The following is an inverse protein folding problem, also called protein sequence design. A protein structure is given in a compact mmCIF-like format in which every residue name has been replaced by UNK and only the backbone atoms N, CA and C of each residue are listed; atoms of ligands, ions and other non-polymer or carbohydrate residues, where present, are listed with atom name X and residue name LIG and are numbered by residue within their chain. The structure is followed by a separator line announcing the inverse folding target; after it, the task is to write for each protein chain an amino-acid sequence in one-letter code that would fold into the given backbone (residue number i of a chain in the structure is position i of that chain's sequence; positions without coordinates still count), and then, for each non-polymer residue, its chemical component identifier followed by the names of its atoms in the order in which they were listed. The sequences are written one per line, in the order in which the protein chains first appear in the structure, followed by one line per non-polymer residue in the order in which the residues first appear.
data_IF_928039796386
#
_entry.id   IF_928039796386
#
_cell.length_a   1.000
_cell.length_b   1.000
_cell.length_c   1.000
_cell.angle_alpha   90.00
_cell.angle_beta   90.00
_cell.angle_gamma   90.00
#
_symmetry.space_group_name_H-M   'P 1'
#
loop_
_entity.id
_entity.type
_entity.pdbx_description
1 polymer ?
#
# COMPACT_ATOMS: atom_id res chain seq x y z
N UNK A 1 34.04 6.05 -2.24
CA UNK A 1 34.21 5.73 -3.81
C UNK A 1 33.15 6.45 -4.36
N UNK A 2 33.35 7.15 -5.67
CA UNK A 2 32.22 7.56 -6.34
C UNK A 2 31.14 6.81 -6.79
N UNK A 3 31.14 5.82 -7.50
CA UNK A 3 30.32 4.65 -7.77
C UNK A 3 30.51 3.04 -7.42
N UNK A 4 29.51 2.88 -6.82
CA UNK A 4 29.54 1.68 -5.80
C UNK A 4 28.39 0.46 -6.55
N UNK A 5 28.88 -0.76 -7.07
CA UNK A 5 28.18 -1.51 -7.50
C UNK A 5 27.06 -1.97 -6.51
N UNK A 6 25.55 -2.45 -6.50
CA UNK A 6 25.06 -2.97 -5.72
C UNK A 6 24.84 -4.38 -5.20
N UNK A 7 25.11 -5.12 -4.59
CA UNK A 7 24.85 -6.59 -4.39
C UNK A 7 24.03 -6.72 -5.43
N UNK A 8 24.85 -8.52 -5.47
CA UNK A 8 23.23 -8.75 -6.81
C UNK A 8 24.41 -9.20 -8.03
N UNK A 9 23.06 -10.08 -9.04
CA UNK A 9 23.44 -10.43 -10.59
C UNK A 9 23.97 -9.26 -11.19
N UNK A 10 23.26 -8.31 -10.92
CA UNK A 10 22.97 -7.23 -11.79
C UNK A 10 23.79 -6.32 -11.79
N UNK A 11 24.46 -5.90 -13.09
CA UNK A 11 25.30 -4.13 -13.24
C UNK A 11 24.91 -2.88 -12.54
N UNK A 12 23.97 -3.06 -11.77
CA UNK A 12 23.76 -1.84 -10.79
C UNK A 12 24.34 -1.07 -10.21
N UNK A 13 24.43 0.10 -10.27
CA UNK A 13 25.71 1.21 -9.84
C UNK A 13 25.13 2.43 -9.01
N UNK A 14 25.36 2.64 -7.97
CA UNK A 14 25.01 3.88 -6.71
C UNK A 14 25.80 4.59 -6.48
N UNK A 15 25.69 6.43 -7.02
CA UNK A 15 26.82 7.16 -6.55
C UNK A 15 26.14 8.41 -6.36
N UNK A 16 27.19 9.26 -6.34
CA UNK A 16 27.02 10.89 -6.17
C UNK A 16 26.68 11.34 -7.33
N UNK A 17 26.70 13.08 -7.83
CA UNK A 17 26.83 13.74 -9.18
C UNK A 17 28.14 13.45 -9.46
N UNK A 18 29.39 13.97 -8.66
CA UNK A 18 31.13 13.92 -9.18
C UNK A 18 30.85 12.32 -9.42
N UNK A 19 30.15 11.20 -9.36
CA UNK A 19 30.74 9.86 -10.28
C UNK A 19 30.36 10.27 -12.06
N UNK A 20 29.31 10.52 -12.47
CA UNK A 20 29.50 11.55 -13.86
C UNK A 20 30.83 12.07 -14.53
N UNK A 21 31.45 13.06 -13.17
CA UNK A 21 32.37 13.37 -13.60
C UNK A 21 33.60 12.84 -13.88
N UNK A 22 33.56 11.05 -13.92
CA UNK A 22 34.92 10.37 -14.05
C UNK A 22 34.58 8.89 -15.07
N UNK A 23 34.72 9.92 -16.50
CA UNK A 23 33.93 9.10 -17.39
C UNK A 23 34.80 7.73 -17.94
N UNK A 24 36.00 7.76 -17.45
CA UNK A 24 36.66 6.42 -17.57
C UNK A 24 36.06 5.46 -16.07
N UNK A 25 35.27 5.58 -15.13
CA UNK A 25 34.73 5.04 -14.80
C UNK A 25 33.36 4.23 -14.92
N UNK A 26 32.81 4.84 -15.62
CA UNK A 26 31.48 5.06 -16.60
C UNK A 26 32.19 3.56 -17.96
N UNK A 27 32.66 4.22 -18.70
CA UNK A 27 33.80 3.07 -19.32
C UNK A 27 34.03 1.84 -18.99
N UNK A 28 35.02 2.03 -17.73
CA UNK A 28 35.27 0.80 -17.36
C UNK A 28 33.96 -0.31 -16.84
N UNK A 29 33.20 0.05 -16.21
CA UNK A 29 31.52 -0.11 -16.17
C UNK A 29 30.45 -0.61 -17.05
N UNK A 30 31.12 -0.28 -18.12
CA UNK A 30 30.34 -0.13 -19.87
C UNK A 30 29.02 0.28 -19.09
N UNK A 31 28.92 1.24 -18.72
CA UNK A 31 27.42 1.84 -17.91
C UNK A 31 26.30 2.32 -19.18
N UNK A 32 25.33 1.47 -19.94
CA UNK A 32 24.65 1.78 -20.94
C UNK A 32 23.53 2.84 -20.46
N UNK A 33 23.02 2.65 -19.21
CA UNK A 33 21.98 3.89 -19.22
C UNK A 33 22.04 4.93 -17.25
N UNK A 34 21.89 5.74 -17.42
CA UNK A 34 21.84 6.46 -16.59
C UNK A 34 20.61 6.97 -16.07
N UNK A 35 20.38 7.18 -14.75
CA UNK A 35 19.30 7.81 -13.83
C UNK A 35 19.62 8.70 -13.11
N UNK A 36 19.38 10.01 -13.20
CA UNK A 36 19.61 11.10 -12.63
C UNK A 36 18.21 11.70 -11.72
N UNK A 37 18.00 11.15 -10.32
CA UNK A 37 17.24 11.03 -9.89
C UNK A 37 17.84 12.72 -8.61
N UNK A 38 17.58 13.67 -9.85
CA UNK A 38 17.79 15.43 -9.76
C UNK A 38 17.93 15.82 -10.53
N UNK A 39 17.75 17.19 -11.12
CA UNK A 39 17.75 17.90 -12.56
C UNK A 39 19.33 18.28 -12.74
N UNK A 40 19.54 17.05 -14.06
CA UNK A 40 20.72 17.05 -14.65
C UNK A 40 20.52 16.73 -16.17
N UNK A 41 21.45 17.15 -16.96
CA UNK A 41 21.31 17.39 -18.57
C UNK A 41 22.92 16.46 -18.53
N UNK A 42 22.97 15.50 -19.34
CA UNK A 42 24.20 15.18 -19.89
C UNK A 42 24.93 15.79 -21.05
N UNK A 43 25.92 16.17 -21.02
CA UNK A 43 26.75 16.75 -22.06
C UNK A 43 26.99 15.95 -23.18
N UNK A 44 25.97 15.32 -24.03
CA UNK A 44 26.24 14.85 -25.33
C UNK A 44 27.57 14.46 -26.22
N UNK A 45 28.16 16.00 -25.83
CA UNK A 45 29.24 16.19 -26.48
C UNK A 45 30.46 15.52 -26.58
N UNK A 46 30.48 14.67 -24.67
CA UNK A 46 31.38 13.97 -24.50
C UNK A 46 31.42 12.16 -25.34
N UNK A 47 32.24 11.64 -26.03
CA UNK A 47 32.01 10.03 -26.16
C UNK A 47 31.94 9.38 -25.42
N UNK A 48 32.00 9.35 -23.75
CA UNK A 48 31.75 8.67 -22.96
C UNK A 48 29.99 8.64 -22.87
N UNK A 49 29.07 9.41 -23.00
CA UNK A 49 28.06 10.05 -22.90
C UNK A 49 27.33 9.37 -24.20
N UNK A 50 27.83 8.88 -25.43
CA UNK A 50 27.32 8.71 -26.56
C UNK A 50 26.74 7.45 -27.23
N UNK A 51 25.62 7.64 -26.91
CA UNK A 51 24.66 6.25 -26.85
C UNK A 51 24.15 5.98 -25.90
N UNK A 52 24.69 6.18 -24.45
CA UNK A 52 23.94 6.50 -23.06
C UNK A 52 22.16 6.90 -22.84
N UNK A 53 21.53 6.05 -22.74
CA UNK A 53 20.00 6.47 -22.28
C UNK A 53 19.97 7.47 -21.11
N UNK A 54 19.36 8.11 -20.84
CA UNK A 54 19.62 9.05 -19.84
C UNK A 54 18.05 9.27 -19.67
N UNK A 55 17.64 9.52 -18.04
CA UNK A 55 16.53 9.95 -17.46
C UNK A 55 17.02 10.98 -16.16
N UNK A 56 16.67 11.98 -16.42
CA UNK A 56 16.51 12.86 -15.14
C UNK A 56 14.89 12.83 -14.66
N UNK A 57 14.57 12.94 -13.15
CA UNK A 57 13.90 13.01 -12.69
C UNK A 57 14.15 14.24 -11.91
N UNK A 58 13.68 15.48 -12.00
CA UNK A 58 13.70 16.82 -11.01
C UNK A 58 13.44 17.02 -9.89
N UNK A 59 13.87 16.65 -8.39
CA UNK A 59 13.47 16.04 -7.60
C UNK A 59 14.36 16.61 -6.25
N UNK A 60 13.46 17.56 -4.99
CA UNK A 60 14.39 17.66 -4.53
C UNK A 60 14.98 16.22 -2.77
N UNK A 61 15.71 16.97 -2.04
CA UNK A 61 15.88 16.15 -1.11
C UNK A 61 15.30 16.50 0.12
N UNK A 62 14.11 16.32 0.01
CA UNK A 62 13.05 17.10 1.00
C UNK A 62 11.67 15.60 1.81
N UNK A 63 11.29 16.16 2.81
CA UNK A 63 10.19 15.07 3.48
C UNK A 63 8.83 15.07 2.76
N UNK A 64 8.71 16.26 2.30
CA UNK A 64 7.37 17.19 1.72
C UNK A 64 7.00 16.39 0.29
N UNK A 65 8.67 16.26 -0.59
CA UNK A 65 8.30 15.89 -1.96
C UNK A 65 7.81 14.55 -2.37
N UNK A 66 8.06 14.51 -3.50
CA UNK A 66 6.41 13.29 -3.46
C UNK A 66 7.60 12.65 -4.96
N UNK A 67 8.32 11.72 -4.53
CA UNK A 67 9.02 10.41 -5.04
C UNK A 67 8.55 9.54 -5.62
N UNK A 68 7.20 8.95 -4.96
CA UNK A 68 6.67 7.74 -5.17
C UNK A 68 5.79 7.67 -6.48
N UNK A 69 5.43 9.00 -6.69
CA UNK A 69 4.85 8.84 -7.86
C UNK A 69 5.52 8.68 -9.26
N UNK A 70 7.25 8.69 -9.09
CA UNK A 70 8.47 8.82 -10.13
C UNK A 70 8.82 7.04 -10.23
N UNK A 71 8.21 6.24 -8.54
CA UNK A 71 9.03 4.57 -8.92
C UNK A 71 8.56 3.76 -9.58
N UNK A 72 7.33 3.63 -10.66
CA UNK A 72 6.95 2.95 -11.39
C UNK A 72 8.44 3.27 -12.45
N UNK A 73 8.12 4.71 -13.12
CA UNK A 73 9.00 4.76 -14.39
C UNK A 73 10.46 4.58 -13.94
N UNK A 74 10.79 5.08 -12.83
CA UNK A 74 12.37 4.60 -12.47
C UNK A 74 12.60 2.86 -12.00
N UNK A 75 11.50 2.30 -11.89
CA UNK A 75 12.06 0.97 -11.94
C UNK A 75 12.07 -0.04 -13.30
N UNK A 76 11.14 0.84 -14.31
CA UNK A 76 11.03 0.74 -15.46
C UNK A 76 12.36 0.84 -16.15
N UNK A 77 12.67 1.78 -16.28
CA UNK A 77 14.23 2.60 -16.54
C UNK A 77 15.10 1.40 -16.05
N UNK A 78 15.17 1.45 -14.97
CA UNK A 78 16.33 0.22 -14.32
C UNK A 78 16.41 -1.03 -15.30
N UNK A 79 15.04 -1.82 -15.13
CA UNK A 79 14.48 -3.44 -15.23
C UNK A 79 15.18 -3.22 -17.22
N UNK A 80 14.48 -1.87 -17.56
CA UNK A 80 14.45 -1.93 -19.15
C UNK A 80 16.61 -1.60 -19.64
N UNK A 81 17.02 -1.11 -18.56
CA UNK A 81 18.74 -0.85 -18.66
C UNK A 81 19.85 -1.84 -18.27
N UNK A 82 19.19 -2.98 -17.69
CA UNK A 82 20.20 -3.97 -17.37
C UNK A 82 19.41 -5.30 -18.04
N UNK A 83 18.44 -5.72 -18.61
CA UNK A 83 17.66 -6.46 -19.05
C UNK A 83 17.20 -6.24 -20.42
N UNK A 84 17.35 -5.25 -21.27
CA UNK A 84 16.83 -4.62 -22.33
C UNK A 84 15.07 -4.68 -22.63
N UNK A 85 14.68 -4.04 -23.82
CA UNK A 85 13.65 -4.31 -24.32
C UNK A 85 12.90 -5.88 -24.37
N UNK A 86 12.13 -6.57 -23.53
CA UNK A 86 11.17 -7.61 -24.15
C UNK A 86 10.22 -7.76 -25.40
N UNK A 87 11.01 -7.85 -26.19
CA UNK A 87 10.11 -7.77 -27.78
C UNK A 87 8.81 -8.53 -27.01
N UNK A 88 8.24 -8.64 -26.65
CA UNK A 88 6.73 -9.63 -26.54
C UNK A 88 6.32 -9.35 -28.25
N UNK A 89 6.59 -10.28 -28.74
CA UNK A 89 6.34 -10.43 -30.14
C UNK A 89 5.17 -10.91 -29.77
N UNK A 90 4.00 -10.28 -30.67
CA UNK A 90 3.01 -10.39 -31.42
C UNK A 90 3.18 -11.30 -33.11
N UNK A 91 3.55 -12.93 -32.15
CA UNK A 91 3.46 -13.86 -33.59
C UNK A 91 2.37 -14.80 -33.09
N UNK A 92 1.48 -14.81 -34.23
CA UNK A 92 1.18 -15.50 -35.69
C UNK A 92 0.85 -16.62 -35.51
N UNK A 93 -0.34 -16.94 -35.80
CA UNK A 93 -1.27 -18.10 -35.87
C UNK A 93 -0.63 -19.13 -36.69
N UNK A 94 -0.45 -20.42 -36.16
CA UNK A 94 -0.15 -21.41 -37.27
C UNK A 94 -0.73 -22.34 -36.83
N UNK A 95 -1.53 -23.86 -37.22
CA UNK A 95 -2.22 -24.43 -36.97
C UNK A 95 -1.35 -26.07 -36.50
N UNK A 96 -1.85 -26.84 -35.90
CA UNK A 96 -1.67 -28.28 -34.83
C UNK A 96 -0.80 -29.39 -36.11
N UNK A 97 -0.49 -30.16 -35.61
CA UNK A 97 -0.09 -31.41 -36.40
C UNK A 97 1.14 -32.18 -35.36
N UNK A 98 0.40 -33.37 -34.88
CA UNK A 98 0.55 -34.56 -34.76
C UNK A 98 2.12 -35.48 -33.98
N UNK A 99 2.15 -35.63 -33.30
CA UNK A 99 2.89 -37.95 -33.01
C UNK A 99 3.75 -37.70 -32.02
N UNK A 100 3.28 -38.12 -30.88
CA UNK A 100 3.56 -39.53 -30.28
C UNK A 100 4.88 -40.31 -30.15
N UNK A 101 5.30 -41.00 -29.09
CA UNK A 101 6.26 -41.93 -29.01
C UNK A 101 6.97 -41.86 -27.24
N UNK A 102 6.82 -42.51 -26.26
CA UNK A 102 6.38 -43.84 -25.72
C UNK A 102 7.95 -44.94 -26.01
N UNK A 103 7.84 -44.81 -24.28
CA UNK A 103 8.38 -45.92 -23.52
C UNK A 103 9.20 -45.99 -22.12
N UNK A 104 7.92 -46.77 -21.41
CA UNK A 104 8.28 -47.45 -20.33
C UNK A 104 9.65 -48.10 -20.08
N UNK A 105 9.60 -47.83 -18.91
CA UNK A 105 10.41 -49.44 -18.14
C UNK A 105 11.13 -49.24 -16.90
N UNK A 106 9.65 -50.13 -15.43
CA UNK A 106 10.35 -50.64 -14.46
C UNK A 106 11.76 -50.64 -13.90
N UNK A 107 11.27 -49.85 -12.24
CA UNK A 107 11.13 -51.18 -11.06
C UNK A 107 12.75 -51.53 -10.57
N UNK A 108 13.14 -51.18 -9.49
CA UNK A 108 13.98 -51.04 -8.65
C UNK A 108 14.18 -52.89 -7.66
N UNK A 109 14.72 -53.30 -7.43
CA UNK A 109 15.15 -52.57 -5.53
C UNK A 109 16.51 -52.71 -4.87
N UNK A 110 16.44 -52.58 -3.70
CA UNK A 110 17.41 -53.00 -2.37
C UNK A 110 18.29 -52.62 -2.50
N UNK A 111 19.48 -52.35 -0.96
CA UNK A 111 19.10 -51.81 0.44
C UNK A 111 19.78 -51.43 1.16
N UNK A 112 19.85 -51.23 2.36
CA UNK A 112 20.62 -51.27 3.72
C UNK A 112 20.84 -49.94 4.55
N UNK A 113 20.43 -49.82 5.52
CA UNK A 113 20.34 -48.69 6.75
C UNK A 113 21.63 -48.81 7.21
N UNK A 114 22.09 -47.70 8.09
CA UNK A 114 23.20 -47.44 8.85
C UNK A 114 22.75 -46.35 9.56
N UNK A 115 22.24 -46.55 10.66
CA UNK A 115 21.88 -45.67 11.25
C UNK A 115 22.97 -45.10 12.59
N UNK A 116 23.70 -43.80 12.60
CA UNK A 116 24.65 -43.64 13.62
C UNK A 116 23.91 -42.33 14.39
N UNK A 117 23.71 -42.68 15.74
CA UNK A 117 23.35 -41.09 16.77
C UNK A 117 24.45 -40.56 16.86
N UNK A 118 24.72 -39.01 16.86
CA UNK A 118 25.33 -38.11 17.28
C UNK A 118 25.28 -37.95 18.71
N UNK A 119 26.10 -37.70 19.42
CA UNK A 119 26.62 -37.38 21.02
C UNK A 119 26.55 -36.16 21.03
N UNK A 120 25.45 -35.57 22.37
CA UNK A 120 25.62 -34.38 22.72
C UNK A 120 26.81 -33.61 22.95
N UNK A 121 28.20 -34.05 22.60
CA UNK A 121 29.74 -33.62 22.95
C UNK A 121 30.08 -33.19 21.59
N UNK A 122 29.46 -32.82 20.61
CA UNK A 122 30.34 -31.76 19.58
C UNK A 122 28.86 -30.81 19.12
N UNK A 123 28.38 -30.03 20.11
CA UNK A 123 27.82 -28.49 19.93
C UNK A 123 29.45 -28.26 21.31
N UNK A 124 29.57 -26.83 20.47
CA UNK A 124 30.59 -26.08 21.12
C UNK A 124 31.89 -26.75 20.59
N UNK A 125 32.09 -25.85 19.04
CA UNK A 125 32.74 -25.29 18.49
C UNK A 125 32.46 -25.07 16.92
N UNK A 126 31.82 -23.91 16.66
CA UNK A 126 32.09 -23.16 15.76
C UNK A 126 32.08 -21.79 15.57
N UNK A 127 33.50 -21.81 15.37
CA UNK A 127 34.16 -20.11 15.20
C UNK A 127 33.17 -19.33 14.03
N UNK A 128 32.35 -18.17 14.23
CA UNK A 128 32.01 -17.65 13.00
C UNK A 128 32.80 -17.60 11.84
N UNK A 129 32.64 -18.68 10.76
CA UNK A 129 33.11 -18.18 8.89
C UNK A 129 32.36 -17.45 8.11
N UNK A 130 32.33 -16.96 7.50
CA UNK A 130 31.48 -15.96 6.64
C UNK A 130 30.50 -16.91 5.95
N UNK A 131 29.35 -16.36 5.75
CA UNK A 131 28.32 -17.79 5.52
C UNK A 131 28.85 -17.52 3.97
N UNK A 132 29.63 -18.99 3.81
CA UNK A 132 29.35 -19.58 2.23
C UNK A 132 28.40 -19.29 1.41
N UNK A 133 28.49 -18.81 0.18
CA UNK A 133 27.53 -19.30 -0.64
C UNK A 133 27.07 -20.77 -0.78
N UNK A 134 25.49 -20.60 -1.11
CA UNK A 134 25.02 -21.31 -1.36
C UNK A 134 24.48 -21.66 -2.88
N UNK A 135 25.11 -22.57 -3.57
CA UNK A 135 25.26 -22.83 -4.66
C UNK A 135 23.38 -23.34 -5.70
N UNK A 136 22.66 -22.02 -5.81
CA UNK A 136 21.51 -22.60 -6.51
C UNK A 136 21.36 -21.38 -7.90
N UNK A 137 20.76 -22.46 -8.94
CA UNK A 137 21.64 -22.24 -10.68
C UNK A 137 20.80 -21.30 -11.08
N UNK A 138 20.50 -21.02 -12.73
CA UNK A 138 20.27 -20.44 -13.23
C UNK A 138 18.87 -19.89 -13.45
N UNK A 139 18.00 -19.44 -13.14
CA UNK A 139 16.75 -19.17 -13.61
C UNK A 139 16.32 -17.59 -13.48
N UNK A 140 16.99 -17.03 -14.50
CA UNK A 140 16.46 -16.00 -15.26
C UNK A 140 17.36 -15.40 -16.19
N UNK A 141 16.83 -14.19 -17.36
CA UNK A 141 17.82 -13.82 -18.05
C UNK A 141 18.70 -13.56 -17.66
N UNK A 142 19.96 -13.12 -18.41
CA UNK A 142 21.37 -12.63 -17.82
C UNK A 142 21.08 -11.17 -18.54
N UNK A 143 21.80 -10.46 -17.24
CA UNK A 143 22.01 -8.61 -17.35
C UNK A 143 22.92 -8.79 -18.65
N UNK A 144 22.29 -7.46 -19.55
CA UNK A 144 22.62 -7.25 -20.55
C UNK A 144 23.21 -5.85 -21.26
N UNK A 145 23.24 -5.08 -19.66
CA UNK A 145 23.45 -4.09 -20.05
C UNK A 145 23.41 -3.62 -18.21
N UNK A 146 24.43 -1.95 -18.12
CA UNK A 146 24.59 -1.88 -16.82
C UNK A 146 24.01 -0.46 -16.64
N UNK A 147 23.57 -0.03 -15.23
CA UNK A 147 22.70 1.11 -14.87
C UNK A 147 23.42 2.09 -13.63
N UNK A 148 23.53 3.01 -13.85
CA UNK A 148 24.45 4.49 -13.14
C UNK A 148 23.01 5.21 -12.07
N UNK A 149 22.19 4.73 -11.04
CA UNK A 149 21.58 5.42 -10.83
C UNK A 149 22.71 7.05 -9.36
N UNK A 150 22.17 7.95 -9.57
CA UNK A 150 22.73 8.96 -9.07
C UNK A 150 21.76 10.32 -8.48
N UNK A 151 22.24 10.85 -7.54
CA UNK A 151 21.50 12.15 -7.12
C UNK A 151 22.52 13.34 -6.98
N UNK A 152 22.78 14.11 -6.12
CA UNK A 152 23.87 14.99 -5.49
C UNK A 152 24.83 13.91 -4.89
N UNK A 153 24.34 13.59 -3.77
CA UNK A 153 25.54 12.62 -2.86
C UNK A 153 25.62 11.44 -3.16
N UNK A 154 24.85 10.72 -3.50
CA UNK A 154 24.43 9.01 -3.61
C UNK A 154 23.85 8.87 -2.16
N UNK A 155 23.42 9.15 -1.47
CA UNK A 155 23.01 9.23 -0.40
C UNK A 155 21.51 8.75 -0.05
N UNK A 156 20.10 9.51 -0.35
CA UNK A 156 18.93 9.83 -0.19
C UNK A 156 18.15 9.52 -1.56
N UNK A 157 17.83 10.22 -2.27
CA UNK A 157 17.09 9.88 -3.36
C UNK A 157 17.43 8.95 -4.82
N UNK A 158 18.87 8.85 -4.93
CA UNK A 158 19.36 8.09 -5.49
C UNK A 158 19.22 6.42 -4.77
N UNK A 159 19.48 6.19 -3.97
CA UNK A 159 18.97 5.61 -2.87
C UNK A 159 17.23 4.64 -2.83
N UNK A 160 16.60 5.75 -2.71
CA UNK A 160 15.11 5.12 -2.77
C UNK A 160 15.14 4.73 -4.03
N UNK A 161 15.55 5.11 -5.03
CA UNK A 161 15.22 4.73 -6.55
C UNK A 161 15.65 2.91 -6.42
N UNK A 162 16.53 2.66 -5.87
CA UNK A 162 17.24 1.52 -6.34
C UNK A 162 16.81 0.79 -4.84
N UNK A 163 16.24 1.05 -4.25
CA UNK A 163 15.46 0.00 -2.91
C UNK A 163 13.99 -0.08 -3.47
N UNK A 164 13.20 0.92 -4.26
CA UNK A 164 12.03 0.47 -4.78
C UNK A 164 12.17 -0.67 -5.69
N UNK A 165 13.38 -0.52 -6.85
CA UNK A 165 13.84 -1.76 -7.76
C UNK A 165 13.52 -2.33 -7.07
N UNK A 166 14.68 -2.64 -5.93
CA UNK A 166 14.83 -4.16 -5.30
C UNK A 166 13.57 -4.67 -4.70
N UNK A 167 12.81 -3.99 -4.27
CA UNK A 167 11.68 -4.41 -3.80
C UNK A 167 10.31 -5.09 -4.66
N UNK A 168 10.75 -4.27 -5.49
CA UNK A 168 9.61 -4.98 -7.14
C UNK A 168 10.20 -6.11 -7.69
N UNK A 169 11.60 -6.68 -8.07
CA UNK A 169 12.50 -7.12 -7.98
C UNK A 169 12.87 -8.38 -7.62
N UNK A 170 12.87 -8.66 -6.23
CA UNK A 170 13.33 -9.70 -5.42
C UNK A 170 11.92 -9.65 -4.17
N UNK A 171 11.07 -9.74 -3.93
CA UNK A 171 10.00 -9.74 -3.17
C UNK A 171 10.21 -11.16 -2.24
N UNK A 172 10.44 -11.81 -2.59
CA UNK A 172 11.20 -13.04 -1.59
C UNK A 172 12.29 -12.13 -0.64
N UNK A 173 13.10 -12.04 -1.00
CA UNK A 173 14.72 -11.80 -0.35
C UNK A 173 14.46 -10.84 0.70
N UNK A 174 13.22 -9.98 0.73
CA UNK A 174 13.01 -8.54 1.28
C UNK A 174 12.02 -9.11 2.60
N UNK A 175 11.09 -9.87 1.97
CA UNK A 175 9.74 -10.45 3.52
C UNK A 175 8.63 -9.80 2.44
N UNK A 176 8.38 -9.43 1.32
CA UNK A 176 7.32 -8.63 0.77
C UNK A 176 6.46 -9.66 0.94
N UNK A 177 6.75 -11.05 0.29
CA UNK A 177 6.45 -12.22 -0.13
C UNK A 177 5.48 -12.93 1.44
N UNK A 178 6.08 -12.50 2.58
CA UNK A 178 5.65 -12.97 3.72
C UNK A 178 4.82 -12.33 4.40
N UNK A 179 3.50 -12.41 4.73
CA UNK A 179 2.51 -11.72 5.18
C UNK A 179 2.63 -11.16 6.69
N UNK A 180 3.65 -11.80 7.05
CA UNK A 180 3.95 -11.44 8.59
C UNK A 180 4.87 -10.13 8.53
N UNK A 181 5.41 -9.97 7.65
CA UNK A 181 6.38 -8.55 7.47
C UNK A 181 5.82 -7.24 7.26
N UNK A 182 6.34 -6.52 8.23
CA UNK A 182 5.52 -4.84 7.84
C UNK A 182 6.33 -4.60 6.90
N UNK A 183 5.71 -3.55 6.61
CA UNK A 183 6.62 -2.70 5.40
C UNK A 183 7.75 -2.14 5.69
N UNK A 184 7.52 -1.29 6.80
CA UNK A 184 9.10 -0.64 7.52
C UNK A 184 9.98 -1.87 7.67
N UNK A 185 9.76 -3.10 7.88
CA UNK A 185 10.95 -3.37 8.20
C UNK A 185 11.76 -4.10 7.16
N UNK A 186 10.80 -4.80 6.13
CA UNK A 186 10.87 -4.73 4.41
C UNK A 186 12.27 -3.49 3.68
N UNK A 187 11.94 -2.45 4.08
CA UNK A 187 11.91 -1.47 3.66
C UNK A 187 13.97 -1.23 4.20
N UNK A 188 13.62 -1.37 5.51
CA UNK A 188 14.76 -1.61 6.40
C UNK A 188 15.99 -2.25 5.91
N UNK A 189 15.02 -3.58 5.71
CA UNK A 189 16.50 -5.07 5.00
C UNK A 189 16.85 -4.23 3.83
N UNK A 190 16.38 -3.93 3.20
CA UNK A 190 16.72 -3.67 1.37
C UNK A 190 17.43 -2.52 1.69
N UNK A 191 17.53 -1.16 2.82
CA UNK A 191 18.38 -0.01 2.87
C UNK A 191 19.51 -0.95 3.49
N UNK A 192 19.19 -1.95 4.16
CA UNK A 192 20.95 -2.43 4.80
C UNK A 192 21.74 -3.22 3.94
N UNK A 193 20.91 -3.85 2.47
CA UNK A 193 21.64 -4.45 1.47
C UNK A 193 22.20 -3.68 0.98
N UNK A 194 21.80 -2.71 0.22
CA UNK A 194 22.47 -1.03 0.04
C UNK A 194 23.73 -0.57 0.58
N UNK A 195 23.69 -0.41 2.32
CA UNK A 195 24.48 0.20 1.92
C UNK A 195 25.62 -0.74 3.01
N UNK A 196 25.73 -2.36 2.85
CA UNK A 196 26.50 -2.84 2.81
C UNK A 196 27.53 -2.38 1.65
N UNK A 197 27.14 -1.71 0.53
CA UNK A 197 27.78 -1.10 -0.80
C UNK A 197 28.63 -0.44 -0.16
N UNK A 198 27.18 0.50 0.05
CA UNK A 198 27.25 2.34 0.09
C UNK A 198 27.04 2.94 1.80
N UNK A 199 27.54 2.64 2.57
CA UNK A 199 27.57 2.83 4.07
C UNK A 199 26.91 4.06 4.26
N UNK A 200 27.16 4.92 3.24
CA UNK A 200 26.45 6.95 3.10
C UNK A 200 25.04 6.48 3.13
N UNK A 201 24.45 5.31 2.59
CA UNK A 201 22.83 5.59 2.19
C UNK A 201 22.38 5.33 3.28
N UNK A 202 20.93 6.79 3.14
CA UNK A 202 20.12 6.82 4.04
C UNK A 202 19.04 8.18 3.39
N UNK A 203 18.31 7.76 3.27
CA UNK A 203 16.85 7.74 2.45
C UNK A 203 16.17 9.07 3.52
N UNK A 204 15.95 10.05 3.07
CA UNK A 204 14.98 10.70 3.76
C UNK A 204 13.49 10.03 4.76
N UNK A 205 13.36 11.09 5.79
CA UNK A 205 11.97 9.86 6.61
C UNK A 205 10.72 9.91 5.74
N UNK A 206 10.79 11.29 4.47
CA UNK A 206 9.61 11.40 3.29
C UNK A 206 9.74 9.96 2.81
N UNK A 207 10.54 9.61 2.51
CA UNK A 207 11.25 9.09 0.93
C UNK A 207 10.87 7.49 1.47
N UNK A 208 11.33 7.26 2.60
CA UNK A 208 11.34 5.98 3.67
C UNK A 208 9.62 5.73 3.90
N UNK A 209 8.71 6.43 3.89
CA UNK A 209 7.32 6.60 4.33
C UNK A 209 6.95 6.23 2.87
N UNK A 210 7.16 6.70 1.92
CA UNK A 210 6.81 6.36 0.30
C UNK A 210 7.20 5.22 0.04
N UNK A 211 8.72 4.52 0.52
CA UNK A 211 8.74 3.17 0.14
C UNK A 211 7.88 2.39 0.60
N UNK A 212 7.48 2.61 2.00
CA UNK A 212 6.28 1.37 2.76
C UNK A 212 5.17 1.57 2.29
N UNK A 213 4.93 2.77 1.21
CA UNK A 213 3.42 3.01 0.75
C UNK A 213 3.50 2.13 -0.60
N UNK A 214 5.15 2.51 -0.87
CA UNK A 214 5.29 1.37 -2.62
C UNK A 214 5.14 -0.10 -2.47
N UNK A 215 5.55 -0.81 -1.23
CA UNK A 215 5.34 -1.99 -0.81
C UNK A 215 3.49 -2.32 -0.55
N UNK A 216 3.38 -1.36 0.29
CA UNK A 216 1.73 -1.73 0.31
C UNK A 216 0.68 -1.80 -0.86
N UNK A 217 1.32 -1.07 -1.80
CA UNK A 217 0.52 -1.04 -3.00
C UNK A 217 0.99 -2.21 -4.28
N UNK A 218 1.80 -2.97 -3.47
CA UNK A 218 2.44 -4.06 -4.38
C UNK A 218 3.43 -3.78 -5.34
N UNK A 219 4.13 -2.53 -5.26
CA UNK A 219 5.33 -1.90 -6.16
C UNK A 219 4.30 -1.66 -7.79
N UNK A 220 3.44 -1.33 -7.88
CA UNK A 220 2.99 -1.41 -8.69
C UNK A 220 3.80 -0.47 -10.08
N UNK A 221 4.53 -1.62 -10.62
CA UNK A 221 5.34 -0.92 -12.10
C UNK A 221 4.90 -1.16 -13.79
N UNK A 222 3.47 -1.36 -13.79
CA UNK A 222 3.36 -2.18 -15.36
C UNK A 222 3.13 -0.80 -16.23
N UNK A 223 2.95 0.77 -15.74
CA UNK A 223 2.55 1.45 -16.56
C UNK A 223 3.74 2.76 -15.65
N UNK A 224 3.94 4.04 -16.27
CA UNK A 224 4.30 5.72 -15.65
C UNK A 224 3.44 5.85 -14.59
N UNK A 225 2.05 5.95 -14.45
CA UNK A 225 1.08 5.98 -13.99
C UNK A 225 0.33 5.23 -12.99
N UNK A 226 0.97 3.94 -13.08
CA UNK A 226 0.50 2.92 -12.43
C UNK A 226 0.47 3.49 -10.75
N UNK A 227 1.34 4.15 -10.42
CA UNK A 227 1.11 4.26 -8.76
C UNK A 227 -0.28 5.68 -8.51
N UNK A 228 -0.51 6.29 -9.68
CA UNK A 228 -1.60 7.19 -9.18
C UNK A 228 -3.03 7.26 -9.48
N UNK A 229 -3.49 5.82 -9.77
CA UNK A 229 -4.23 4.81 -10.06
C UNK A 229 -4.55 3.78 -8.60
N UNK A 230 -3.54 4.12 -7.70
CA UNK A 230 -3.89 3.45 -6.44
C UNK A 230 -4.35 3.96 -5.31
N UNK A 231 -5.28 3.37 -4.77
CA UNK A 231 -6.05 4.13 -3.76
C UNK A 231 -5.40 4.99 -2.61
N UNK A 232 -4.46 4.03 -1.88
CA UNK A 232 -3.23 4.35 -1.15
C UNK A 232 -2.86 5.64 -1.83
N UNK A 233 -2.11 5.97 -2.37
CA UNK A 233 -1.51 7.35 -2.79
C UNK A 233 -2.88 8.06 -3.15
N UNK A 234 -3.51 7.93 -3.39
CA UNK A 234 -4.83 8.65 -3.81
C UNK A 234 -5.20 9.45 -2.46
N UNK A 235 -5.10 8.89 -1.42
CA UNK A 235 -5.44 9.31 0.34
C UNK A 235 -4.51 9.73 0.55
N UNK A 236 -3.30 9.81 0.57
CA UNK A 236 -2.29 10.15 0.91
C UNK A 236 -1.81 11.68 0.18
N UNK A 237 -2.12 11.52 -1.46
CA UNK A 237 -2.08 13.17 -1.97
C UNK A 237 -3.27 14.47 -1.51
N UNK A 238 -4.83 13.18 -1.26
CA UNK A 238 -5.60 14.23 -0.63
C UNK A 238 -5.50 14.83 0.91
N UNK A 239 -5.03 13.71 1.78
CA UNK A 239 -3.92 14.27 3.11
C UNK A 239 -2.93 15.44 3.14
N UNK A 240 -2.14 15.03 1.97
CA UNK A 240 -1.37 16.43 1.90
C UNK A 240 -2.36 17.63 1.51
N UNK A 241 -2.78 17.47 0.68
CA UNK A 241 -3.75 18.80 -0.40
C UNK A 241 -4.74 19.52 1.23
N UNK A 242 -5.54 18.69 1.91
CA UNK A 242 -5.76 19.07 2.70
C UNK A 242 -5.14 19.82 3.96
N UNK A 243 -3.73 19.51 4.59
CA UNK A 243 -2.70 19.69 5.18
C UNK A 243 -2.43 21.16 4.87
N UNK A 244 -1.92 21.57 3.37
CA UNK A 244 -1.24 22.73 2.44
C UNK A 244 -2.67 23.83 2.92
N UNK A 245 -4.08 23.09 2.17
CA UNK A 245 -4.84 24.05 2.49
C UNK A 245 -5.35 24.57 3.50
N UNK A 246 -5.01 23.70 4.96
CA UNK A 246 -5.49 24.24 6.05
C UNK A 246 -4.53 25.35 6.50
N UNK A 247 -2.95 24.76 6.50
CA UNK A 247 -2.02 25.99 6.80
C UNK A 247 -2.32 27.10 5.49
N UNK A 248 -2.58 26.91 4.59
CA UNK A 248 -3.04 28.43 4.07
C UNK A 248 -4.11 28.95 4.34
N UNK A 249 -5.06 28.37 5.11
CA UNK A 249 -6.36 29.02 6.08
C UNK A 249 -7.59 28.91 4.83
N UNK A 250 -7.12 27.71 3.66
CA UNK A 250 -8.35 28.06 2.55
C UNK A 250 -9.08 26.46 2.41
N UNK A 251 -9.84 25.93 1.79
CA UNK A 251 -10.69 24.75 1.82
C UNK A 251 -10.11 24.20 0.66
N UNK A 252 -9.82 22.56 0.52
CA UNK A 252 -8.75 22.37 -0.36
C UNK A 252 -9.44 21.97 -1.70
N UNK A 253 -9.18 22.45 -2.79
CA UNK A 253 -9.50 22.13 -4.31
C UNK A 253 -10.03 20.90 -4.92
N UNK A 254 -9.75 19.52 -4.20
CA UNK A 254 -10.29 18.73 -4.14
C UNK A 254 -10.65 17.62 -3.01
N UNK A 255 -11.92 17.16 -3.30
CA UNK A 255 -12.44 16.83 -2.00
C UNK A 255 -12.49 15.31 -2.70
N UNK A 256 -11.87 14.43 -1.42
CA UNK A 256 -11.62 12.70 -2.10
C UNK A 256 -13.16 12.31 -1.07
N UNK A 257 -14.13 11.69 -1.92
CA UNK A 257 -15.39 10.56 -1.48
C UNK A 257 -14.80 9.62 -1.26
N UNK A 258 -14.89 9.33 0.11
CA UNK A 258 -14.23 7.32 0.08
C UNK A 258 -15.16 6.38 -0.23
N UNK A 259 -16.52 7.10 -0.24
CA UNK A 259 -18.01 6.11 -0.35
C UNK A 259 -18.05 5.59 -1.59
N UNK A 260 -17.73 6.79 -2.57
CA UNK A 260 -18.15 6.48 -3.85
C UNK A 260 -16.83 5.65 -4.53
N UNK A 261 -15.41 5.46 -3.85
CA UNK A 261 -13.87 4.51 -4.27
C UNK A 261 -14.60 3.58 -3.55
N UNK A 262 -15.44 3.35 -2.22
CA UNK A 262 -15.35 1.68 -1.88
C UNK A 262 -16.06 0.97 -2.72
N UNK A 263 -16.95 1.54 -3.38
CA UNK A 263 -18.26 0.94 -4.02
C UNK A 263 -17.92 0.48 -5.62
N UNK A 264 -16.38 1.02 -5.75
CA UNK A 264 -15.85 0.32 -6.78
C UNK A 264 -14.60 -0.89 -6.67
N UNK A 265 -14.53 -1.06 -5.16
CA UNK A 265 -13.66 -2.07 -4.95
C UNK A 265 -15.02 -3.28 -4.21
N UNK A 266 -16.12 -3.22 -3.75
CA UNK A 266 -16.89 -4.12 -3.75
C UNK A 266 -17.44 -5.04 -4.31
N UNK A 267 -15.99 -6.15 -5.41
CA UNK A 267 -16.37 -6.78 -6.01
C UNK A 267 -15.60 -7.74 -5.17
N UNK A 268 -15.27 -7.86 -4.37
CA UNK A 268 -14.41 -8.79 -3.47
C UNK A 268 -14.34 -8.18 -1.94
N UNK A 269 -15.22 -8.75 -0.66
CA UNK A 269 -15.33 -9.05 0.34
C UNK A 269 -16.84 -8.66 1.56
N UNK A 270 -17.29 -9.41 1.49
CA UNK A 270 -18.75 -9.90 2.33
C UNK A 270 -18.06 -10.43 3.21
N UNK A 271 -19.26 -10.06 4.45
CA UNK A 271 -19.15 -10.49 6.16
C UNK A 271 -18.02 -9.53 7.23
N UNK A 272 -17.95 -8.64 7.54
CA UNK A 272 -18.12 -8.63 8.73
C UNK A 272 -19.46 -7.68 9.51
N UNK A 273 -19.56 -7.47 11.14
CA UNK A 273 -20.87 -6.81 11.06
C UNK A 273 -20.19 -5.59 11.26
N UNK A 274 -20.81 -4.62 10.52
CA UNK A 274 -20.57 -3.16 10.27
C UNK A 274 -21.44 -2.90 11.43
N UNK A 275 -21.05 -1.57 11.87
CA UNK A 275 -21.63 -0.43 12.80
C UNK A 275 -22.67 0.28 11.83
N UNK A 276 -23.55 1.35 11.93
CA UNK A 276 -23.68 1.95 11.04
C UNK A 276 -24.21 2.77 11.96
N UNK A 277 -24.28 4.37 11.24
CA UNK A 277 -24.87 5.40 11.94
C UNK A 277 -25.98 6.03 10.98
N UNK A 278 -27.14 6.40 12.09
CA UNK A 278 -28.23 6.77 11.32
C UNK A 278 -28.90 8.29 11.87
N UNK A 279 -29.29 9.32 10.93
CA UNK A 279 -30.08 10.11 11.87
C UNK A 279 -31.40 10.04 12.53
N UNK A 280 -31.28 10.49 13.91
CA UNK A 280 -31.81 10.44 14.73
C UNK A 280 -33.67 10.53 14.65
N UNK A 281 -33.67 11.65 13.45
CA UNK A 281 -34.94 12.17 13.37
C UNK A 281 -35.91 11.49 11.69
N UNK A 282 -35.10 11.01 10.78
CA UNK A 282 -35.61 10.52 10.17
C UNK A 282 -34.48 8.61 9.72
N UNK A 283 -34.16 8.13 10.22
CA UNK A 283 -33.57 6.91 10.40
C UNK A 283 -32.41 6.84 8.84
N UNK A 284 -32.74 7.64 8.34
CA UNK A 284 -31.23 7.38 7.07
C UNK A 284 -29.91 7.15 7.72
N UNK A 285 -29.78 6.21 6.77
CA UNK A 285 -28.08 5.87 6.88
C UNK A 285 -27.26 7.07 6.66
N UNK A 286 -26.25 7.36 7.29
CA UNK A 286 -25.10 8.99 7.20
C UNK A 286 -23.90 8.18 6.83
N UNK A 287 -23.18 7.18 7.31
CA UNK A 287 -22.46 6.40 7.47
C UNK A 287 -21.78 5.36 8.08
N UNK A 288 -21.39 4.22 7.55
CA UNK A 288 -20.93 2.69 8.04
C UNK A 288 -19.43 2.95 8.98
N UNK A 289 -19.50 1.88 9.54
CA UNK A 289 -17.98 1.94 10.52
C UNK A 289 -17.01 1.89 9.87
N UNK A 290 -16.44 1.98 8.30
CA UNK A 290 -14.67 1.35 7.68
C UNK A 290 -14.56 3.30 7.42
N UNK A 291 -15.54 4.52 7.89
CA UNK A 291 -15.42 5.56 7.46
C UNK A 291 -15.63 6.54 8.59
N UNK A 292 -15.29 5.81 10.00
CA UNK A 292 -15.47 6.53 11.11
C UNK A 292 -13.74 6.43 11.19
N UNK A 293 -13.39 8.00 11.91
CA UNK A 293 -12.39 8.17 11.89
C UNK A 293 -12.08 7.68 13.43
N UNK A 294 -11.06 7.11 14.17
CA UNK A 294 -11.20 6.85 15.55
C UNK A 294 -10.37 8.06 16.25
N UNK A 295 -10.87 8.36 17.60
CA UNK A 295 -9.61 8.93 17.78
C UNK A 295 -9.94 8.93 19.70
N UNK A 296 -8.60 9.01 20.01
CA UNK A 296 -9.16 8.40 21.65
C UNK A 296 -7.70 9.24 22.29
N UNK A 297 -8.39 10.18 23.09
CA UNK A 297 -7.73 11.52 23.53
C UNK A 297 -6.44 10.72 24.06
N UNK A 298 -5.30 11.37 23.89
CA UNK A 298 -4.32 11.27 24.51
C UNK A 298 -3.99 11.39 25.56
N UNK A 299 -3.82 10.56 26.22
CA UNK A 299 -3.53 10.37 27.38
C UNK A 299 -4.39 10.09 28.95
N UNK A 300 -6.00 10.44 28.24
CA UNK A 300 -6.57 10.83 29.31
C UNK A 300 -8.15 9.79 29.28
N UNK A 301 -7.46 8.78 30.35
CA UNK A 301 -8.69 7.35 30.85
C UNK A 301 -10.24 7.92 30.92
N UNK A 302 -10.18 9.54 31.80
CA UNK A 302 -11.61 9.94 32.41
C UNK A 302 -12.36 10.33 31.26
N UNK A 303 -12.12 10.13 30.14
CA UNK A 303 -12.81 10.93 28.76
C UNK A 303 -13.05 9.79 27.70
N UNK A 304 -13.47 9.02 27.48
CA UNK A 304 -14.03 7.87 26.64
C UNK A 304 -14.89 8.18 26.15
N UNK A 305 -15.77 8.85 26.74
CA UNK A 305 -17.31 9.80 25.74
C UNK A 305 -17.17 11.01 25.38
N UNK A 306 -16.49 11.17 24.11
CA UNK A 306 -16.53 11.95 23.01
C UNK A 306 -17.86 12.58 22.34
N UNK A 307 -18.56 13.25 22.42
CA UNK A 307 -19.72 13.58 22.30
C UNK A 307 -19.69 13.63 20.80
N UNK A 308 -19.02 13.89 19.75
CA UNK A 308 -18.24 13.85 18.22
C UNK A 308 -18.23 12.83 18.00
N UNK A 309 -18.61 11.93 16.87
CA UNK A 309 -18.63 10.84 16.03
C UNK A 309 -17.68 11.50 14.59
N UNK A 310 -15.75 11.60 14.66
CA UNK A 310 -15.18 12.11 13.53
C UNK A 310 -15.47 11.15 12.07
N UNK A 311 -15.77 11.40 11.14
CA UNK A 311 -16.14 10.86 9.65
C UNK A 311 -14.93 11.51 8.61
N UNK A 312 -14.58 10.64 7.77
CA UNK A 312 -14.15 10.86 6.50
C UNK A 312 -15.33 11.64 5.85
N UNK A 313 -14.82 12.00 4.33
CA UNK A 313 -15.75 13.09 3.80
C UNK A 313 -16.73 12.10 3.03
N UNK A 314 -18.13 12.30 3.09
CA UNK A 314 -18.79 11.41 2.21
C UNK A 314 -19.56 12.11 1.03
N UNK A 315 -20.11 11.05 0.22
CA UNK A 315 -20.60 12.03 -1.02
C UNK A 315 -21.87 12.33 -0.69
N UNK A 316 -22.59 12.44 0.22
CA UNK A 316 -24.00 12.99 0.74
C UNK A 316 -23.36 14.74 1.63
N UNK A 317 -22.34 14.44 1.39
CA UNK A 317 -21.53 15.95 2.13
C UNK A 317 -21.09 16.63 0.90
N UNK A 318 -21.52 16.11 0.01
CA UNK A 318 -20.59 16.56 -1.54
C UNK A 318 -21.45 18.36 -1.74
N UNK A 319 -22.80 18.24 -1.22
CA UNK A 319 -23.31 20.30 -1.69
C UNK A 319 -22.81 21.13 -0.59
N UNK A 320 -22.64 20.45 0.23
CA UNK A 320 -22.08 21.67 1.38
C UNK A 320 -20.78 21.82 1.43
N UNK A 321 -19.78 20.61 0.89
CA UNK A 321 -18.17 20.82 1.24
C UNK A 321 -17.83 21.77 -0.49
N UNK A 322 -18.29 21.57 -1.11
CA UNK A 322 -17.95 22.18 -2.75
C UNK A 322 -18.37 23.44 -2.30
N UNK A 323 -19.55 24.24 -1.44
CA UNK A 323 -19.57 25.50 -1.12
C UNK A 323 -18.38 26.50 -1.10
N UNK A 324 -17.03 25.38 -0.33
CA UNK A 324 -16.00 26.26 -0.23
C UNK A 324 -15.84 26.89 0.78
N UNK A 325 -17.03 26.77 2.05
CA UNK A 325 -16.66 27.29 3.40
C UNK A 325 -15.59 26.97 3.86
N UNK A 326 -14.80 27.10 4.95
CA UNK A 326 -13.57 26.32 5.79
C UNK A 326 -14.36 26.30 7.02
N UNK A 327 -15.64 26.51 7.46
CA UNK A 327 -16.29 26.20 8.29
C UNK A 327 -17.76 25.56 8.34
N UNK A 328 -18.55 25.00 8.82
CA UNK A 328 -19.68 25.28 8.44
C UNK A 328 -20.51 23.92 9.19
N UNK A 329 -22.15 23.74 8.98
CA UNK A 329 -23.20 23.07 9.71
C UNK A 329 -22.91 21.67 8.47
N UNK A 330 -23.59 20.53 9.48
CA UNK A 330 -23.73 19.13 8.44
C UNK A 330 -25.01 18.98 8.81
N UNK A 331 -25.81 19.07 7.22
CA UNK A 331 -27.38 18.79 7.03
C UNK A 331 -27.76 17.42 7.02
N UNK A 332 -28.86 16.81 7.09
CA UNK A 332 -29.39 15.54 7.08
C UNK A 332 -29.74 15.87 5.70
N UNK A 333 -29.13 14.14 4.53
CA UNK A 333 -29.25 14.30 3.04
C UNK A 333 -30.80 14.18 2.89
N UNK A 334 -31.30 14.08 3.51
CA UNK A 334 -33.01 13.57 3.46
C UNK A 334 -33.74 15.11 3.58
N UNK A 335 -33.52 15.19 2.11
CA UNK A 335 -34.60 16.85 1.92
C UNK A 335 -36.14 17.21 2.68
N UNK A 336 -36.82 15.82 3.35
CA UNK A 336 -38.00 16.21 3.91
C UNK A 336 -37.37 16.46 5.23
N UNK A 337 -36.18 16.10 5.95
CA UNK A 337 -35.85 15.97 7.45
C UNK A 337 -35.26 17.50 7.86
N UNK A 338 -34.14 18.01 7.15
CA UNK A 338 -33.23 18.66 7.13
C UNK A 338 -32.31 19.50 8.57
N UNK A 339 -32.54 17.96 9.35
CA UNK A 339 -31.65 18.44 10.39
C UNK A 339 -30.62 18.61 10.37
N UNK A 340 -29.61 19.90 11.46
CA UNK A 340 -28.70 19.71 11.85
C UNK A 340 -27.87 18.09 12.54
N UNK A 341 -27.73 17.64 11.72
CA UNK A 341 -26.43 16.40 12.57
C UNK A 341 -24.89 16.52 13.17
N UNK A 342 -24.18 17.54 12.16
CA UNK A 342 -22.94 18.26 13.02
C UNK A 342 -22.76 19.14 12.43
N UNK A 343 -21.02 19.29 12.10
CA UNK A 343 -20.37 20.49 11.92
C UNK A 343 -18.87 19.95 10.98
N UNK A 344 -18.72 20.73 10.24
CA UNK A 344 -16.85 20.50 9.70
C UNK A 344 -16.29 21.81 9.54
N UNK A 345 -14.95 21.13 9.68
CA UNK A 345 -14.08 22.26 9.60
C UNK A 345 -12.96 21.87 9.08
N UNK A 346 -12.17 22.91 7.73
CA UNK A 346 -11.18 22.14 6.96
C UNK A 346 -9.46 22.33 8.21
N UNK A 347 -9.85 23.15 8.75
CA UNK A 347 -8.70 23.36 10.11
C UNK A 347 -8.48 22.65 10.88
N UNK A 348 -9.56 21.61 10.88
CA UNK A 348 -9.46 20.95 12.18
C UNK A 348 -9.88 21.67 13.45
N UNK A 349 -10.55 21.00 14.60
CA UNK A 349 -10.95 21.21 16.01
C UNK A 349 -10.58 20.55 16.90
N UNK A 350 -10.24 20.86 18.43
CA UNK A 350 -10.04 19.81 19.42
C UNK A 350 -11.49 19.40 19.78
N UNK A 351 -11.57 18.17 19.79
CA UNK A 351 -13.04 17.60 20.83
C UNK A 351 -12.59 17.47 22.31
N UNK A 352 -13.56 17.71 22.98
CA UNK A 352 -13.14 17.58 24.38
C UNK A 352 -12.77 16.11 25.47
N UNK A 353 -12.49 15.19 24.28
CA UNK A 353 -11.30 13.97 24.98
C UNK A 353 -9.78 14.64 24.72
N UNK A 354 -9.71 15.86 24.14
CA UNK A 354 -8.38 16.59 24.35
C UNK A 354 -7.47 16.41 22.82
N UNK A 355 -7.87 15.61 21.73
CA UNK A 355 -7.73 15.16 20.71
C UNK A 355 -7.63 16.28 19.42
N UNK A 356 -6.79 16.83 19.02
CA UNK A 356 -6.81 17.77 17.47
C UNK A 356 -6.81 16.65 16.45
N UNK A 357 -8.09 16.86 15.53
CA UNK A 357 -8.82 16.27 14.44
C UNK A 357 -8.56 17.11 13.24
N UNK A 358 -8.03 16.82 12.33
CA UNK A 358 -8.28 17.35 11.01
C UNK A 358 -7.90 17.16 9.89
N UNK A 359 -9.02 17.01 8.83
CA UNK A 359 -9.75 17.77 9.07
C UNK A 359 -11.13 17.11 9.38
N UNK A 360 -11.53 18.20 9.81
CA UNK A 360 -13.02 17.84 11.23
C UNK A 360 -14.25 17.31 10.80
N UNK A 361 -15.03 16.39 9.95
CA UNK A 361 -16.30 16.26 10.22
C UNK A 361 -16.63 15.57 11.17
N UNK A 362 -17.46 16.36 11.77
CA UNK A 362 -18.06 16.02 13.08
C UNK A 362 -19.92 15.49 13.36
N UNK A 363 -20.10 14.17 13.77
CA UNK A 363 -21.21 14.13 13.45
C UNK A 363 -21.62 14.14 15.26
N UNK A 364 -23.07 14.65 15.89
CA UNK A 364 -23.23 15.04 16.75
C UNK A 364 -24.02 13.55 17.28
N UNK A 365 -22.85 12.82 18.36
CA UNK A 365 -23.92 11.74 19.16
C UNK A 365 -25.51 11.78 19.43
N UNK A 366 -26.12 12.77 19.84
CA UNK A 366 -27.13 12.89 19.87
C UNK A 366 -28.39 13.20 19.47
N UNK A 367 -27.62 12.92 17.85
CA UNK A 367 -28.47 13.57 16.61
C UNK A 367 -28.31 12.28 15.47
N UNK A 368 -27.31 10.68 15.94
CA UNK A 368 -26.90 10.23 15.32
C UNK A 368 -27.82 9.31 16.04
N UNK A 369 -28.46 7.63 16.32
CA UNK A 369 -28.24 6.10 16.32
C UNK A 369 -27.55 5.80 15.99
N UNK A 370 -26.43 4.66 16.51
CA UNK A 370 -25.85 3.77 16.47
C UNK A 370 -26.57 2.15 16.19
N UNK A 371 -26.67 2.03 14.82
CA UNK A 371 -27.25 0.14 14.73
C UNK A 371 -26.17 -0.38 14.25
N UNK A 372 -25.93 -1.63 14.48
CA UNK A 372 -25.16 -2.74 14.66
C UNK A 372 -26.10 -3.69 13.38
N UNK A 373 -25.69 -3.83 12.48
CA UNK A 373 -26.29 -4.81 11.63
C UNK A 373 -25.52 -6.38 11.53
N UNK A 374 -26.06 -6.86 12.49
CA UNK A 374 -25.60 -8.84 12.15
C UNK A 374 -25.62 -9.32 10.78
N UNK A 375 -24.97 -9.67 10.10
CA UNK A 375 -25.12 -10.14 9.21
C UNK A 375 -26.69 -11.17 8.66
N UNK A 376 -27.64 -10.82 8.08
CA UNK A 376 -28.46 -11.98 7.85
C UNK A 376 -27.95 -13.71 7.54
N UNK A 377 -27.76 -14.06 8.38
CA UNK A 377 -27.47 -15.42 8.03
C UNK A 377 -28.82 -16.16 7.31
N UNK A 378 -28.50 -16.77 6.17
CA UNK A 378 -29.36 -17.77 5.43
C UNK A 378 -29.93 -18.31 6.74
N UNK A 379 -30.68 -18.15 7.55
CA UNK A 379 -31.03 -19.01 8.62
C UNK A 379 -32.22 -20.13 7.19
N UNK A 380 -32.07 -20.94 7.07
CA UNK A 380 -32.25 -22.35 6.80
C UNK A 380 -33.02 -22.90 8.12
N UNK A 381 -33.90 -22.31 8.74
CA UNK A 381 -34.69 -22.69 10.09
C UNK A 381 -35.94 -22.92 9.48
N UNK A 382 -36.79 -23.93 9.53
CA UNK A 382 -38.35 -24.01 8.65
C UNK A 382 -39.07 -23.44 9.40
N UNK A 383 -40.38 -23.14 8.60
CA UNK A 383 -41.45 -22.26 9.24
C UNK A 383 -41.41 -22.24 10.77
N UNK A 384 -41.25 -21.29 11.55
CA UNK A 384 -41.43 -21.38 12.86
C UNK A 384 -43.17 -20.92 13.07
N UNK A 385 -43.58 -21.74 14.18
CA UNK A 385 -45.27 -21.14 14.16
C UNK A 385 -45.53 -19.39 14.19
N UNK A 386 -47.08 -19.15 13.84
CA UNK A 386 -47.65 -17.99 13.57
C UNK A 386 -47.22 -17.87 14.97
N UNK A 387 -46.80 -17.96 16.05
CA UNK A 387 -47.21 -17.05 17.22
C UNK A 387 -45.24 -16.57 17.30
N UNK A 388 -44.27 -17.14 16.97
CA UNK A 388 -42.97 -16.07 16.68
C UNK A 388 -42.86 -15.11 15.82
N UNK A 389 -44.04 -15.28 15.07
CA UNK A 389 -43.81 -14.01 14.54
C UNK A 389 -44.40 -12.76 14.49
N UNK A 390 -45.74 -13.30 15.11
CA UNK A 390 -46.15 -12.02 16.00
C UNK A 390 -45.89 -11.70 17.35
N UNK A 391 -44.92 -12.14 17.92
CA UNK A 391 -43.99 -11.68 19.19
C UNK A 391 -42.78 -10.68 18.35
N UNK A 392 -42.62 -11.38 17.42
CA UNK A 392 -41.26 -10.26 16.77
C UNK A 392 -42.22 -9.07 16.77
N UNK A 393 -43.10 -8.65 15.90
CA UNK A 393 -43.96 -7.16 15.63
C UNK A 393 -44.55 -6.42 17.27
N UNK A 394 -44.16 -6.93 18.39
CA UNK A 394 -44.73 -6.52 20.05
C UNK A 394 -45.78 -6.07 20.38
N UNK A 395 -46.45 -7.45 20.06
CA UNK A 395 -48.29 -7.77 20.00
C UNK A 395 -48.29 -9.00 21.32
N UNK A 396 -48.77 -8.19 22.04
CA UNK A 396 -49.02 -9.33 23.23
C UNK A 396 -50.43 -9.77 23.11
N UNK A 397 -50.65 -11.44 23.11
CA UNK A 397 -51.83 -11.77 23.26
C UNK A 397 -52.47 -11.57 24.78
N UNK A 398 -53.47 -12.03 24.50
CA UNK A 398 -54.31 -12.08 25.95
C UNK A 398 -54.16 -13.72 26.58
N UNK A 399 -54.58 -13.89 27.82
CA UNK A 399 -53.92 -15.26 27.98
C UNK A 399 -55.20 -16.23 28.14
N UNK A 400 -55.31 -16.84 27.57
CA UNK A 400 -56.05 -18.00 27.02
C UNK A 400 -56.42 -19.41 26.24
N UNK A 401 -55.01 -19.34 25.05
CA UNK A 401 -55.14 -20.30 24.35
C UNK A 401 -54.86 -21.26 24.60
N UNK A 402 -53.58 -22.48 25.40
CA UNK A 402 -53.15 -23.06 25.49
C UNK A 402 -53.71 -24.55 25.67
N UNK A 403 -53.54 -25.41 24.30
CA UNK A 403 -54.06 -27.05 24.21
C UNK A 403 -55.52 -27.66 24.78
N UNK A 404 -56.19 -27.74 23.81
CA UNK A 404 -56.83 -28.63 24.01
C UNK A 404 -55.94 -29.99 23.56
N UNK A 405 -55.54 -31.34 24.40
CA UNK A 405 -55.24 -32.24 24.41
C UNK A 405 -56.50 -33.32 24.00
N UNK A 406 -56.41 -33.81 22.79
CA UNK A 406 -57.22 -34.96 22.45
C UNK A 406 -56.25 -36.19 22.12
N UNK A 407 -56.13 -36.84 22.67
CA UNK A 407 -55.70 -38.19 22.22
C UNK A 407 -56.82 -39.08 21.33
N UNK A 408 -56.57 -39.81 19.81
CA UNK A 408 -56.63 -40.79 19.84
C UNK A 408 -56.16 -41.18 18.66
#
# INVERSE_FOLDING_TARGET
MALNRINGREELYVGGVFGLRRPRLLEEHKVTHILSVIKYALNNNEDVFRGVEHLSIDIDDMEDEDLLVYFPKMVRFIEKGLYGEVNTGKEGSEPAGSKNKGDEDAITPAASAGTAELTAAQLVRLKLTPAAESPRGPTGPEPTGAVFVHCAMGKSRSVSAIIAYLLWKHPHRFGRANPTTKPRQAVIKALQWVRDTRPIAEPNDGFMRQLEMWLEMGCPADSDDAVEREPIYQRWLYHREVEDAARIGRAPDWIRFEDEEAEKDEKQVAEESSVELRCKKCRRMLVTQPFIVPHQGRGNVERSDCPHVFIEALSWMRPTLEAGELEGRLACPNAKCGASIGRYAWQGFKCSCGDWVAPAFSLQKSKVDEVKTVGKGKSNAAPGSVADRMAAMGIRMPPGAAGRQENL
#
